data_IF_301439042290
#
_entry.id   IF_301439042290
#
_cell.length_a   1.000
_cell.length_b   1.000
_cell.length_c   1.000
_cell.angle_alpha   90.00
_cell.angle_beta   90.00
_cell.angle_gamma   90.00
#
_symmetry.space_group_name_H-M   'P 1'
#
loop_
_entity.id
_entity.type
_entity.pdbx_description
1 polymer ?
#
# COMPACT_ATOMS: atom_id res chain seq x y z
N UNK A 1 -2.01 -23.23 -9.93
CA UNK A 1 -3.04 -21.85 -9.84
C UNK A 1 -3.58 -22.88 -11.35
N UNK A 2 -4.97 -23.24 -11.21
CA UNK A 2 -5.68 -23.80 -12.45
C UNK A 2 -5.61 -22.93 -14.27
N UNK A 3 -5.70 -21.68 -13.82
CA UNK A 3 -5.45 -20.76 -14.58
C UNK A 3 -4.62 -19.73 -14.90
N UNK A 4 -3.34 -19.58 -15.32
CA UNK A 4 -2.29 -18.72 -15.16
C UNK A 4 -2.63 -17.44 -15.35
N UNK A 5 -3.79 -16.73 -16.14
CA UNK A 5 -4.30 -15.49 -16.46
C UNK A 5 -5.24 -15.04 -15.62
N UNK A 6 -5.35 -15.56 -14.80
CA UNK A 6 -6.32 -15.29 -13.42
C UNK A 6 -5.52 -14.02 -12.69
N UNK A 7 -5.66 -12.71 -13.32
CA UNK A 7 -5.04 -11.81 -12.28
C UNK A 7 -6.00 -10.43 -12.03
N UNK A 8 -5.70 -9.60 -10.81
CA UNK A 8 -5.93 -8.97 -10.20
C UNK A 8 -5.39 -7.31 -11.17
N UNK A 9 -6.91 -6.59 -11.07
CA UNK A 9 -6.31 -5.15 -11.63
C UNK A 9 -5.77 -4.23 -10.88
N UNK A 10 -5.73 -4.48 -9.25
CA UNK A 10 -5.02 -3.79 -8.74
C UNK A 10 -3.88 -3.81 -8.45
N UNK A 11 -3.13 -5.38 -8.89
CA UNK A 11 -1.89 -5.42 -9.07
C UNK A 11 -1.38 -5.15 -10.26
N UNK A 12 -2.11 -5.06 -11.70
CA UNK A 12 -1.92 -4.36 -12.83
C UNK A 12 -1.75 -3.17 -13.32
N UNK A 13 -2.28 -2.55 -12.17
CA UNK A 13 -2.26 -0.92 -12.11
C UNK A 13 -1.41 -0.51 -11.01
N UNK A 14 -0.13 -1.34 -10.58
CA UNK A 14 0.93 -1.27 -9.32
C UNK A 14 2.21 -1.51 -10.80
N UNK A 15 3.09 -0.81 -11.34
CA UNK A 15 4.10 -1.70 -12.06
C UNK A 15 5.09 -1.16 -10.78
N UNK A 16 5.89 -2.52 -10.92
CA UNK A 16 7.30 -2.46 -9.67
C UNK A 16 8.05 -0.94 -9.83
N UNK A 17 8.17 -1.02 -11.30
CA UNK A 17 9.12 0.53 -11.74
C UNK A 17 9.08 1.47 -10.95
N UNK A 18 7.59 1.98 -11.42
CA UNK A 18 7.43 2.93 -10.97
C UNK A 18 7.10 3.36 -9.17
N UNK A 19 6.84 1.94 -8.95
CA UNK A 19 6.17 2.04 -6.73
C UNK A 19 7.78 1.86 -6.49
N UNK A 20 8.86 1.16 -7.17
CA UNK A 20 10.33 1.41 -6.59
C UNK A 20 10.42 2.45 -6.75
N UNK A 21 10.50 3.47 -7.82
CA UNK A 21 10.99 4.85 -7.75
C UNK A 21 10.41 5.60 -6.73
N UNK A 22 8.63 5.37 -6.52
CA UNK A 22 7.85 6.33 -6.08
C UNK A 22 8.39 6.49 -4.26
N UNK A 23 8.72 4.92 -3.99
CA UNK A 23 9.63 4.68 -2.66
C UNK A 23 10.94 5.41 -2.53
N UNK A 24 11.61 5.02 -3.83
CA UNK A 24 12.94 5.68 -3.40
C UNK A 24 13.20 7.23 -3.46
N UNK A 25 12.04 7.59 -3.71
CA UNK A 25 12.20 8.97 -3.65
C UNK A 25 11.66 9.31 -2.36
N UNK A 26 11.21 8.60 -1.24
CA UNK A 26 10.19 8.90 -0.14
C UNK A 26 10.89 7.57 1.23
N UNK A 27 12.79 7.90 1.43
CA UNK A 27 13.09 6.26 1.63
C UNK A 27 12.83 6.64 3.26
N UNK A 28 12.31 7.72 4.13
CA UNK A 28 11.79 7.96 5.33
C UNK A 28 10.60 7.42 5.78
N UNK A 29 9.80 6.76 4.67
CA UNK A 29 9.00 6.07 4.46
C UNK A 29 8.44 4.62 4.87
N UNK A 30 7.91 4.24 6.04
CA UNK A 30 7.39 2.58 6.01
C UNK A 30 6.20 2.47 4.96
N UNK A 31 6.95 1.75 3.70
CA UNK A 31 5.89 0.69 2.78
C UNK A 31 4.45 -0.05 3.05
N UNK A 32 3.93 0.39 3.65
CA UNK A 32 2.14 -0.67 3.71
C UNK A 32 1.97 -1.15 2.21
N UNK A 33 1.52 -2.43 1.80
CA UNK A 33 1.51 -2.92 0.34
C UNK A 33 0.10 -3.78 0.91
N UNK A 34 -1.13 -3.76 0.22
CA UNK A 34 -2.32 -4.70 -0.14
C UNK A 34 -1.84 -5.95 -0.33
N UNK A 35 -2.39 -7.25 0.03
CA UNK A 35 -2.08 -7.98 -0.38
C UNK A 35 -2.68 -8.34 -1.89
N UNK A 36 -3.33 -7.30 -2.36
CA UNK A 36 -3.73 -7.56 -4.20
C UNK A 36 -3.07 -7.01 -4.79
N UNK A 37 -1.32 -7.32 -4.94
CA UNK A 37 -0.54 -7.11 -5.60
C UNK A 37 0.54 -7.93 -6.20
N UNK A 38 1.76 -7.67 -6.87
CA UNK A 38 2.71 -8.65 -7.62
C UNK A 38 3.48 -9.08 -6.51
N UNK A 39 4.24 -9.98 -6.76
CA UNK A 39 5.39 -10.52 -5.77
C UNK A 39 6.69 -9.63 -5.49
N UNK A 40 6.74 -8.69 -6.81
CA UNK A 40 7.75 -8.23 -7.06
C UNK A 40 7.78 -6.95 -5.76
N UNK A 41 6.22 -6.43 -6.04
CA UNK A 41 5.56 -5.55 -5.13
C UNK A 41 5.98 -5.77 -3.81
N UNK A 42 5.51 -6.50 -3.43
CA UNK A 42 5.97 -7.37 -2.07
C UNK A 42 7.24 -7.34 -1.50
N UNK A 43 8.19 -7.54 -2.75
CA UNK A 43 9.54 -7.84 -1.98
C UNK A 43 9.88 -6.14 -2.06
N UNK A 44 8.98 -5.34 -2.06
CA UNK A 44 9.67 -3.78 -2.37
C UNK A 44 8.76 -3.33 -0.68
N UNK A 45 7.88 -3.86 -0.28
CA UNK A 45 6.97 -3.36 0.99
C UNK A 45 7.86 -3.83 2.47
N UNK A 46 7.41 -2.85 3.17
CA UNK A 46 8.05 -3.72 4.33
C UNK A 46 7.12 -4.39 5.93
N UNK A 47 5.76 -3.98 4.99
CA UNK A 47 4.67 -5.01 5.30
C UNK A 47 3.60 -5.25 4.29
N UNK A 48 3.00 -6.01 4.66
CA UNK A 48 1.73 -6.83 3.71
C UNK A 48 0.22 -6.98 4.71
N UNK A 49 -0.38 -6.40 3.76
CA UNK A 49 -2.04 -6.44 4.52
C UNK A 49 -3.42 -6.76 4.08
N UNK A 50 -4.02 -6.99 4.72
CA UNK A 50 -5.41 -7.61 4.27
C UNK A 50 -6.41 -6.03 4.79
N UNK A 51 -7.53 -6.06 4.17
CA UNK A 51 -8.65 -5.16 4.32
C UNK A 51 -9.21 -5.49 6.04
N UNK A 52 -9.45 -6.85 6.45
CA UNK A 52 -9.49 -7.10 7.56
C UNK A 52 -8.50 -6.81 8.92
N UNK A 53 -7.16 -6.20 8.37
CA UNK A 53 -6.39 -5.77 9.20
C UNK A 53 -5.85 -4.21 9.06
N UNK A 54 -6.20 -3.75 8.20
CA UNK A 54 -5.92 -2.09 7.53
C UNK A 54 -5.37 -1.01 8.58
N UNK A 55 -6.98 -1.06 9.14
CA UNK A 55 -6.80 -0.13 10.15
C UNK A 55 -6.27 -0.42 11.53
N UNK A 56 -6.08 -1.41 11.88
CA UNK A 56 -5.37 -1.73 13.17
C UNK A 56 -4.29 -2.35 13.30
N UNK A 57 -3.36 -2.15 11.83
CA UNK A 57 -2.03 -2.08 11.38
C UNK A 57 -1.54 -0.74 11.27
N UNK A 58 -2.26 -0.07 10.77
CA UNK A 58 -2.02 1.43 10.69
C UNK A 58 -1.94 2.84 11.69
N UNK A 59 -3.56 2.29 12.36
CA UNK A 59 -3.51 2.91 13.64
C UNK A 59 -1.85 2.20 14.72
N UNK A 60 -1.44 1.31 14.33
CA UNK A 60 -0.38 0.81 15.44
C UNK A 60 0.61 1.18 14.34
N UNK A 61 1.11 1.74 13.80
CA UNK A 61 1.99 2.41 12.98
C UNK A 61 2.29 3.89 13.03
N UNK A 62 1.22 4.29 13.40
CA UNK A 62 0.71 6.00 13.65
C UNK A 62 1.20 6.10 15.38
N UNK A 63 1.01 4.87 15.76
CA UNK A 63 1.10 5.24 17.06
C UNK A 63 2.72 4.74 17.57
N UNK A 64 3.50 4.30 16.61
CA UNK A 64 4.92 4.66 16.57
C UNK A 64 5.93 5.97 15.81
N UNK A 65 4.64 6.55 15.16
CA UNK A 65 5.11 7.68 14.30
C UNK A 65 5.38 7.61 13.19
N UNK A 66 5.53 6.34 12.77
CA UNK A 66 5.78 6.32 11.20
C UNK A 66 4.96 7.15 9.70
N UNK A 67 5.38 7.11 9.52
CA UNK A 67 5.22 8.07 7.96
C UNK A 67 4.89 6.91 6.72
N UNK A 68 3.79 6.59 6.40
CA UNK A 68 3.21 5.48 5.44
C UNK A 68 3.51 6.02 3.84
N UNK A 69 3.30 5.09 3.14
CA UNK A 69 3.25 4.72 1.94
C UNK A 69 2.59 3.54 1.71
N UNK A 70 1.21 4.00 0.75
CA UNK A 70 0.18 3.09 0.56
C UNK A 70 0.29 2.75 -0.50
N UNK A 71 0.45 1.44 -0.85
CA UNK A 71 0.06 1.15 -2.01
C UNK A 71 -1.37 -0.39 -2.24
N UNK A 72 -1.82 -0.46 -3.23
CA UNK A 72 -2.27 0.11 -4.54
C UNK A 72 -4.01 0.64 -4.31
N UNK A 73 -4.56 -0.05 -3.42
CA UNK A 73 -6.15 0.57 -3.84
C UNK A 73 -5.88 1.70 -2.99
N UNK A 74 -6.37 2.78 -3.36
CA UNK A 74 -6.80 4.39 -3.19
C UNK A 74 -8.09 4.21 -2.52
N UNK A 75 -9.61 3.20 -2.31
CA UNK A 75 -10.47 3.27 -2.23
C UNK A 75 -10.08 3.08 -0.37
N UNK A 76 -9.20 1.30 -0.37
CA UNK A 76 -8.84 1.17 1.63
C UNK A 76 -7.96 2.02 1.81
N UNK A 77 -7.00 2.17 1.55
CA UNK A 77 -6.54 3.97 1.58
C UNK A 77 -6.92 5.19 2.13
N UNK A 78 -8.16 5.48 1.09
CA UNK A 78 -8.78 6.74 1.59
C UNK A 78 -9.82 6.19 2.88
N UNK A 79 -10.47 4.91 3.01
CA UNK A 79 -11.27 4.48 4.17
C UNK A 79 -10.35 4.50 5.43
N UNK A 80 -9.05 4.17 5.30
CA UNK A 80 -8.06 3.82 6.74
C UNK A 80 -7.89 5.37 7.01
N UNK A 81 -7.50 6.06 6.39
CA UNK A 81 -7.48 7.65 6.34
C UNK A 81 -8.14 8.24 6.89
N UNK A 82 -9.75 7.59 6.76
CA UNK A 82 -11.13 8.33 7.66
C UNK A 82 -11.35 7.93 8.73
N UNK A 83 -11.10 6.63 9.16
CA UNK A 83 -11.37 5.88 10.35
C UNK A 83 -9.93 6.29 11.20
N UNK A 84 -8.89 6.62 10.87
CA UNK A 84 -7.53 6.86 11.55
C UNK A 84 -7.95 8.38 12.09
N UNK A 85 -7.84 8.63 13.51
CA UNK A 85 -8.10 9.83 14.04
C UNK A 85 -7.12 10.74 14.38
N UNK A 86 -6.96 11.04 13.09
CA UNK A 86 -6.18 12.24 12.52
C UNK A 86 -4.70 12.61 12.90
N UNK A 87 -4.05 11.64 12.47
CA UNK A 87 -2.59 11.88 12.16
C UNK A 87 -1.63 10.40 10.52
N UNK A 88 -2.29 10.13 9.97
CA UNK A 88 -1.68 9.17 9.41
C UNK A 88 -1.84 9.96 8.26
N UNK A 89 -0.43 10.59 7.08
CA UNK A 89 -0.13 10.88 6.41
C UNK A 89 0.04 10.11 5.39
N UNK A 90 -0.98 9.25 4.68
CA UNK A 90 -0.75 7.88 3.44
C UNK A 90 -0.85 8.79 2.63
N UNK A 91 0.63 9.28 1.52
CA UNK A 91 1.16 8.98 0.49
C UNK A 91 0.26 8.13 -0.74
N UNK A 92 -0.85 8.19 -1.00
CA UNK A 92 -1.31 7.63 -2.01
C UNK A 92 -1.52 7.97 -3.61
N UNK A 93 -0.62 8.92 -4.13
CA UNK A 93 -1.21 9.99 -5.32
C UNK A 93 -0.67 9.99 -6.58
N UNK A 94 0.34 8.99 -6.22
CA UNK A 94 1.54 9.14 -7.65
C UNK A 94 1.76 7.71 -8.72
N UNK A 95 1.06 7.12 -8.27
CA UNK A 95 1.64 5.51 -9.10
C UNK A 95 0.76 4.52 -9.59
N UNK A 96 -0.74 4.46 -8.84
CA UNK A 96 -1.43 3.28 -9.25
C UNK A 96 -2.44 3.82 -10.30
N UNK A 97 -3.01 3.55 -11.16
CA UNK A 97 -4.21 3.31 -12.52
C UNK A 97 -5.45 2.52 -11.37
N UNK A 98 -5.94 3.28 -10.75
CA UNK A 98 -7.50 2.73 -10.25
C UNK A 98 -8.37 4.00 -10.66
#
# INVERSE_FOLDING_TARGET
MPTLAAECSLDLGCPIDEFSAFCDAHPDRTVVVYANTSAAVKARADWVVTSSIAVELIEHLDSLGEKIIWAPDRHLGNYVQKTDRGRCTVLARGVYRA
#
